data_IF_479231056730
#
_entry.id   IF_479231056730
#
_cell.length_a   1.000
_cell.length_b   1.000
_cell.length_c   1.000
_cell.angle_alpha   90.00
_cell.angle_beta   90.00
_cell.angle_gamma   90.00
#
_symmetry.space_group_name_H-M   'P 1'
#
loop_
_entity.id
_entity.type
_entity.pdbx_description
1 polymer ?
#
# COMPACT_ATOMS: atom_id res chain seq x y z
N UNK A 1 -3.66 -11.39 2.80
CA UNK A 1 -4.54 -10.52 3.46
C UNK A 1 -4.60 -10.24 4.75
N UNK A 2 -5.18 -9.24 5.65
CA UNK A 2 -4.95 -8.99 6.78
C UNK A 2 -6.17 -8.37 7.11
N UNK A 3 -6.49 -8.17 8.57
CA UNK A 3 -7.82 -7.27 8.71
C UNK A 3 -7.51 -6.05 8.38
N UNK A 4 -8.20 -5.08 8.23
CA UNK A 4 -8.01 -3.58 7.37
C UNK A 4 -7.78 -2.94 9.26
N UNK A 5 -7.33 -1.81 9.27
CA UNK A 5 -7.55 -0.71 10.16
C UNK A 5 -8.49 0.50 9.89
N UNK A 6 -8.38 1.50 10.54
CA UNK A 6 -9.86 2.75 10.68
C UNK A 6 -11.10 2.06 9.65
N UNK A 7 -11.51 1.38 10.48
CA UNK A 7 -13.25 0.95 9.78
C UNK A 7 -14.12 1.02 10.92
N UNK A 8 -15.27 0.93 10.76
CA UNK A 8 -16.40 0.74 11.67
C UNK A 8 -17.34 0.22 11.09
N UNK A 9 -18.59 -0.80 11.89
CA UNK A 9 -19.73 -1.01 11.14
C UNK A 9 -20.39 -0.36 11.11
N UNK A 10 -21.46 -0.28 10.12
CA UNK A 10 -22.70 0.81 10.11
C UNK A 10 -24.08 -0.08 9.71
N UNK A 11 -24.73 0.36 10.70
CA UNK A 11 -25.89 -0.12 10.21
C UNK A 11 -26.32 -1.48 10.28
N UNK A 12 -27.73 -1.97 10.16
CA UNK A 12 -28.26 -3.01 9.88
C UNK A 12 -27.30 -3.99 8.32
N UNK A 13 -27.20 -5.27 8.47
CA UNK A 13 -26.61 -5.87 7.42
C UNK A 13 -24.97 -6.07 7.10
N UNK A 14 -24.33 -5.46 8.08
CA UNK A 14 -23.07 -6.15 8.29
C UNK A 14 -22.17 -5.32 6.76
N UNK A 15 -22.62 -3.66 6.73
CA UNK A 15 -22.05 -2.73 6.41
C UNK A 15 -21.09 -2.00 7.26
N UNK A 16 -19.61 -1.54 6.37
CA UNK A 16 -18.72 -1.25 6.97
C UNK A 16 -18.15 0.31 6.42
N UNK A 17 -17.98 1.48 6.98
CA UNK A 17 -17.16 1.98 7.03
C UNK A 17 -15.93 2.77 6.80
N UNK A 18 -15.69 2.57 6.11
CA UNK A 18 -13.72 2.61 5.28
C UNK A 18 -13.35 3.88 5.85
N UNK A 19 -12.65 4.16 6.90
CA UNK A 19 -12.02 5.62 6.59
C UNK A 19 -10.53 5.83 6.81
N UNK A 20 -9.70 4.68 6.18
CA UNK A 20 -8.52 4.88 6.15
C UNK A 20 -7.97 6.33 5.24
N UNK A 21 -8.64 6.97 3.72
CA UNK A 21 -8.32 7.73 3.17
C UNK A 21 -9.96 8.69 2.91
N UNK A 22 -9.81 10.12 2.66
CA UNK A 22 -11.17 11.27 2.35
C UNK A 22 -12.20 10.04 1.54
N UNK A 23 -12.00 9.09 1.15
CA UNK A 23 -12.75 8.34 0.91
C UNK A 23 -13.92 7.86 1.76
N UNK A 24 -13.94 7.49 3.22
CA UNK A 24 -14.57 7.24 3.85
C UNK A 24 -16.29 6.40 3.08
N UNK A 25 -15.52 4.84 2.04
CA UNK A 25 -16.52 4.12 1.83
C UNK A 25 -17.27 3.80 2.32
N UNK A 26 -18.63 3.73 1.95
CA UNK A 26 -19.63 2.20 2.94
C UNK A 26 -19.44 1.40 2.46
N UNK A 27 -19.54 -0.17 1.91
CA UNK A 27 -18.97 -1.13 1.91
C UNK A 27 -19.71 -2.18 2.03
N UNK A 28 -20.67 -2.57 1.60
CA UNK A 28 -21.30 -3.48 1.44
C UNK A 28 -20.71 -5.29 1.70
N UNK A 29 -21.83 -5.96 2.61
CA UNK A 29 -20.90 -6.89 2.14
C UNK A 29 -20.32 -7.93 1.24
N UNK A 30 -19.02 -8.21 1.37
CA UNK A 30 -18.76 -8.83 0.25
C UNK A 30 -18.63 -8.33 -0.74
N UNK A 31 -18.32 -6.75 -0.53
CA UNK A 31 -18.22 -5.51 -1.67
C UNK A 31 -16.60 -5.26 -1.31
N UNK A 32 -16.06 -4.06 -2.40
CA UNK A 32 -15.18 -3.38 -2.08
C UNK A 32 -15.17 -2.23 -2.38
N UNK A 33 -14.06 -1.58 -1.75
CA UNK A 33 -14.15 0.18 -1.58
C UNK A 33 -13.71 0.45 -3.02
N UNK A 34 -13.28 1.99 -3.61
CA UNK A 34 -13.01 2.55 -4.37
C UNK A 34 -11.85 1.96 -5.08
N UNK A 35 -10.64 1.62 -3.88
CA UNK A 35 -9.36 1.50 -3.96
C UNK A 35 -9.54 -0.29 -4.87
N UNK A 36 -10.86 -1.01 -5.12
CA UNK A 36 -10.66 -2.10 -5.32
C UNK A 36 -9.95 -3.17 -4.56
N UNK A 37 -9.34 -3.06 -3.62
CA UNK A 37 -8.59 -3.74 -2.70
C UNK A 37 -8.78 -3.53 -1.02
N UNK A 38 -9.51 -3.06 -0.76
CA UNK A 38 -10.27 -3.84 0.44
C UNK A 38 -11.93 -4.05 0.71
N UNK A 39 -11.90 -4.83 0.83
CA UNK A 39 -12.88 -5.76 0.81
C UNK A 39 -14.01 -6.22 2.25
N UNK A 40 -14.98 -5.95 2.57
CA UNK A 40 -15.81 -6.13 3.26
C UNK A 40 -16.17 -7.83 3.49
N UNK A 41 -15.74 -8.41 4.41
CA UNK A 41 -16.49 -10.22 4.62
C UNK A 41 -17.16 -10.23 5.67
N UNK A 42 -18.21 -10.30 5.84
CA UNK A 42 -19.59 -10.49 7.09
C UNK A 42 -18.75 -9.42 8.33
N UNK A 43 -19.03 -8.32 7.83
CA UNK A 43 -18.95 -6.98 8.57
C UNK A 43 -17.48 -6.41 8.66
N UNK A 44 -16.15 -7.19 8.61
CA UNK A 44 -14.62 -7.19 8.80
C UNK A 44 -14.51 -6.55 7.38
N UNK A 45 -13.55 -5.52 7.85
CA UNK A 45 -12.94 -5.07 6.36
C UNK A 45 -11.67 -5.44 5.86
N UNK A 46 -11.27 -6.20 5.09
CA UNK A 46 -10.32 -6.60 4.81
C UNK A 46 -9.31 -6.31 4.22
N UNK A 47 -7.83 -5.94 4.07
CA UNK A 47 -6.98 -5.43 3.33
C UNK A 47 -6.49 -6.47 2.25
N UNK A 48 -6.79 -6.66 0.91
CA UNK A 48 -6.34 -7.68 -0.08
C UNK A 48 -4.86 -7.75 -0.25
N UNK A 49 -4.61 -6.39 -0.56
CA UNK A 49 -2.94 -6.24 -1.11
C UNK A 49 -1.62 -6.38 -0.14
N UNK A 50 -2.23 -6.30 1.25
CA UNK A 50 -1.04 -6.73 2.20
C UNK A 50 -0.10 -7.81 1.61
N UNK A 51 0.91 -7.86 1.82
CA UNK A 51 1.98 -8.43 1.19
C UNK A 51 2.24 -8.92 0.06
N UNK A 52 1.53 -8.55 -1.04
CA UNK A 52 1.73 -8.62 -2.54
C UNK A 52 2.03 -7.35 -3.03
N UNK A 53 3.11 -7.70 -3.52
CA UNK A 53 3.99 -7.09 -3.46
C UNK A 53 3.78 -6.73 -5.40
N UNK A 54 3.53 -5.50 -6.42
CA UNK A 54 3.30 -5.92 -8.00
C UNK A 54 4.81 -5.01 -8.54
N UNK A 55 5.90 -4.41 -7.59
CA UNK A 55 6.73 -3.58 -7.80
C UNK A 55 7.79 -3.09 -7.15
N UNK A 56 8.67 -3.68 -7.08
CA UNK A 56 9.93 -3.62 -6.56
C UNK A 56 10.89 -2.97 -6.93
N UNK A 57 11.54 -1.76 -6.40
CA UNK A 57 12.43 -1.39 -7.50
C UNK A 57 14.05 -0.70 -6.66
N UNK A 58 14.96 -0.61 -7.14
CA UNK A 58 15.89 0.30 -6.26
C UNK A 58 16.28 1.57 -7.39
N UNK A 59 15.69 2.49 -7.11
CA UNK A 59 15.93 3.75 -7.28
C UNK A 59 16.83 5.28 -6.67
N UNK A 60 17.49 6.01 -7.53
CA UNK A 60 18.12 6.64 -6.75
C UNK A 60 17.10 8.05 -6.16
N UNK A 61 17.53 8.48 -4.84
CA UNK A 61 16.58 9.30 -3.82
C UNK A 61 15.90 10.68 -4.66
N UNK A 62 16.83 10.94 -5.90
CA UNK A 62 16.39 12.34 -6.60
C UNK A 62 15.44 12.10 -7.56
N UNK A 63 15.30 10.57 -7.51
CA UNK A 63 13.95 10.22 -8.52
C UNK A 63 12.66 10.76 -7.71
N UNK A 64 13.03 10.98 -6.56
CA UNK A 64 11.74 10.96 -5.60
C UNK A 64 10.96 12.67 -5.36
N UNK A 65 10.20 12.87 -5.40
CA UNK A 65 9.36 14.22 -4.90
C UNK A 65 10.02 15.08 -4.07
N UNK A 66 11.16 14.55 -3.73
CA UNK A 66 11.63 15.55 -2.20
C UNK A 66 12.82 16.61 -2.77
N UNK A 67 12.58 17.44 -2.15
CA UNK A 67 13.89 18.24 -2.55
C UNK A 67 15.29 18.21 -1.29
N UNK A 68 16.48 18.22 -1.63
CA UNK A 68 17.33 17.76 -0.76
C UNK A 68 17.44 16.91 0.55
N UNK A 69 16.56 15.54 -0.21
CA UNK A 69 16.64 14.51 1.54
C UNK A 69 17.26 13.87 1.29
N UNK A 70 18.38 13.68 1.54
CA UNK A 70 19.90 12.02 1.77
C UNK A 70 20.57 12.06 0.09
N UNK A 71 20.98 13.20 -0.31
CA UNK A 71 21.34 13.24 -1.87
C UNK A 71 22.40 12.03 -1.81
N UNK A 72 22.50 11.38 -3.26
CA UNK A 72 23.58 10.46 -3.67
C UNK A 72 22.71 9.01 -2.86
N UNK A 73 21.80 9.23 -2.07
CA UNK A 73 21.40 7.87 -1.47
C UNK A 73 19.95 7.26 -2.05
N UNK A 74 20.02 5.63 -2.08
CA UNK A 74 19.64 4.90 -2.71
C UNK A 74 18.33 4.99 -1.93
N UNK A 75 17.62 4.67 -2.17
CA UNK A 75 15.78 4.15 -1.88
C UNK A 75 14.98 2.72 -2.57
N UNK A 76 14.76 1.80 -1.55
CA UNK A 76 14.17 0.61 -2.07
C UNK A 76 13.00 1.10 -1.99
N UNK A 77 12.45 0.71 -3.19
CA UNK A 77 10.72 1.15 -4.08
C UNK A 77 10.10 -0.04 -3.86
N UNK A 78 8.76 0.25 -2.94
CA UNK A 78 7.70 -1.13 -3.16
C UNK A 78 6.77 -0.81 -3.32
N UNK A 79 5.33 -1.08 -3.94
CA UNK A 79 4.11 -1.37 -4.18
C UNK A 79 2.83 -2.07 -4.26
N UNK A 80 1.54 -2.04 -3.96
CA UNK A 80 0.89 -2.72 -4.27
C UNK A 80 -0.18 -2.59 -4.77
N UNK A 81 -1.09 -3.63 -5.63
CA UNK A 81 -2.44 -3.14 -6.46
C UNK A 81 -2.90 -2.28 -5.77
N UNK A 82 -3.71 -1.87 -6.67
CA UNK A 82 -5.49 -0.37 -6.39
C UNK A 82 -4.66 0.85 -6.30
N UNK A 83 -5.55 1.84 -6.00
CA UNK A 83 -5.30 3.21 -5.85
C UNK A 83 -6.60 3.56 -5.98
N UNK A 84 -6.49 4.71 -4.68
CA UNK A 84 -8.26 5.80 -4.24
C UNK A 84 -8.01 6.51 -5.36
N UNK A 85 -7.02 6.71 -6.56
CA UNK A 85 -6.76 8.17 -7.21
C UNK A 85 -7.30 7.56 -8.98
N UNK A 86 -8.14 8.35 -9.60
CA UNK A 86 -8.17 8.02 -11.03
C UNK A 86 -7.54 9.62 -11.66
N UNK A 87 -5.91 9.69 -11.62
CA UNK A 87 -5.71 10.40 -12.46
C UNK A 87 -5.10 9.85 -14.05
N UNK A 88 -5.42 10.90 -14.39
CA UNK A 88 -5.96 10.91 -16.60
C UNK A 88 -4.63 10.55 -16.79
N UNK A 89 -3.73 10.89 -16.24
CA UNK A 89 -2.13 10.65 -16.88
C UNK A 89 -1.47 9.28 -16.11
N UNK A 90 -1.78 8.69 -14.89
CA UNK A 90 -0.75 7.86 -14.25
C UNK A 90 0.19 6.79 -14.95
N UNK A 91 0.99 6.77 -15.26
CA UNK A 91 2.11 6.23 -15.81
C UNK A 91 1.74 4.74 -15.32
N UNK A 92 1.44 4.49 -13.79
CA UNK A 92 1.28 3.01 -13.52
C UNK A 92 0.06 2.50 -13.28
N UNK A 93 -0.84 3.29 -14.19
CA UNK A 93 -2.27 2.87 -14.64
C UNK A 93 -2.36 1.14 -14.58
N UNK A 94 -1.83 0.36 -15.01
CA UNK A 94 -1.50 -1.20 -14.96
C UNK A 94 -1.63 -1.46 -13.41
N UNK A 95 -0.98 -0.78 -13.03
CA UNK A 95 -1.12 -1.46 -11.31
C UNK A 95 -2.33 -0.66 -10.24
N UNK A 96 -2.56 0.63 -10.75
CA UNK A 96 -2.98 1.19 -9.87
C UNK A 96 -5.09 1.24 -10.19
N UNK A 97 -5.45 1.54 -11.31
CA UNK A 97 -6.77 0.82 -12.02
C UNK A 97 -6.90 -0.78 -11.92
N UNK A 98 -7.07 -0.77 -10.86
CA UNK A 98 -7.71 -2.54 -10.56
C UNK A 98 -9.26 -2.46 -11.16
N UNK A 99 -9.85 -3.46 -11.97
CA UNK A 99 -10.98 -3.75 -12.26
C UNK A 99 -11.81 -4.13 -10.36
N UNK A 100 -13.14 -3.95 -10.84
CA UNK A 100 -13.28 -4.12 -9.46
C UNK A 100 -13.35 -5.66 -9.26
N UNK A 101 -13.22 -6.31 -8.34
CA UNK A 101 -12.93 -7.88 -8.06
C UNK A 101 -12.30 -8.68 -9.14
N UNK A 102 -11.28 -7.98 -9.50
CA UNK A 102 -10.24 -8.99 -10.12
C UNK A 102 -9.40 -9.17 -8.93
N UNK A 103 -8.62 -10.67 -8.90
CA UNK A 103 -7.72 -10.93 -8.20
C UNK A 103 -6.31 -10.14 -8.06
N UNK A 104 -6.23 -9.93 -7.12
CA UNK A 104 -5.04 -9.30 -6.45
C UNK A 104 -3.93 -10.04 -6.43
N UNK A 105 -3.35 -9.52 -7.65
CA UNK A 105 -1.52 -10.35 -7.94
C UNK A 105 -0.66 -9.48 -7.35
N UNK A 106 0.60 -9.98 -7.19
CA UNK A 106 1.73 -9.36 -7.03
C UNK A 106 2.54 -10.47 -6.00
N UNK A 107 3.88 -10.79 -6.13
CA UNK A 107 4.57 -11.46 -5.24
C UNK A 107 4.53 -11.27 -4.07
N UNK A 108 4.73 -12.67 -3.32
CA UNK A 108 4.47 -12.51 -1.51
C UNK A 108 5.83 -12.09 -0.71
N UNK A 109 5.36 -11.12 0.03
CA UNK A 109 7.06 -10.24 1.03
C UNK A 109 6.37 -9.98 2.68
N UNK A 110 6.95 -10.52 2.99
CA UNK A 110 6.66 -9.90 4.58
C UNK A 110 7.60 -8.37 4.83
N UNK A 111 6.82 -7.49 6.03
CA UNK A 111 7.44 -6.58 6.46
C UNK A 111 9.23 -6.70 6.77
N UNK A 112 9.63 -7.90 6.73
CA UNK A 112 11.32 -8.11 7.29
C UNK A 112 12.21 -8.23 5.93
N UNK A 113 11.10 -8.80 5.10
CA UNK A 113 11.82 -9.35 3.71
C UNK A 113 12.03 -7.93 3.30
N UNK A 114 11.10 -6.96 2.80
CA UNK A 114 11.09 -5.88 2.27
C UNK A 114 12.54 -5.43 2.87
N UNK A 115 12.52 -4.93 3.87
CA UNK A 115 13.39 -4.36 4.99
C UNK A 115 14.86 -5.22 5.02
N UNK A 116 14.99 -6.47 4.65
CA UNK A 116 16.07 -6.90 4.73
C UNK A 116 16.67 -6.55 3.10
N UNK A 117 16.04 -7.01 2.08
CA UNK A 117 15.88 -6.61 0.78
C UNK A 117 16.78 -4.94 0.52
N UNK A 118 16.08 -3.93 1.18
CA UNK A 118 16.78 -2.41 1.47
C UNK A 118 18.12 -2.67 1.81
N UNK A 119 17.86 -3.29 3.07
CA UNK A 119 19.48 -3.20 3.38
C UNK A 119 20.48 -4.12 2.30
N UNK A 120 20.65 -5.17 1.63
CA UNK A 120 20.80 -5.76 1.60
C UNK A 120 21.30 -5.03 -0.26
N UNK A 121 20.75 -4.80 -0.70
CA UNK A 121 21.05 -3.48 -2.05
C UNK A 121 21.52 -1.75 -1.41
N UNK A 122 22.24 -2.41 -0.03
CA UNK A 122 22.71 -0.13 0.49
C UNK A 122 21.92 0.77 0.19
N UNK A 123 20.24 0.35 0.43
CA UNK A 123 19.63 1.58 0.46
C UNK A 123 19.47 2.55 2.20
N UNK A 124 19.50 3.68 2.02
CA UNK A 124 18.83 4.20 2.82
C UNK A 124 17.73 4.88 3.22
N UNK A 125 16.87 4.29 2.33
CA UNK A 125 15.05 4.37 2.43
C UNK A 125 14.74 3.33 1.69
N UNK A 126 13.58 3.36 2.45
CA UNK A 126 12.03 2.79 1.63
C UNK A 126 11.37 3.65 1.16
N UNK A 127 10.70 3.50 -0.09
CA UNK A 127 9.82 4.05 -0.23
C UNK A 127 8.74 3.26 -0.85
N UNK A 128 7.13 4.38 -0.19
CA UNK A 128 5.99 2.86 -0.65
C UNK A 128 5.78 3.92 -1.38
N UNK A 129 5.76 3.83 -2.82
CA UNK A 129 5.55 4.54 -4.23
C UNK A 129 4.33 3.65 -5.04
N UNK A 130 4.18 4.00 -6.39
CA UNK A 130 3.97 3.73 -7.53
C UNK A 130 2.55 3.75 -7.54
N UNK A 131 1.53 3.31 -6.92
CA UNK A 131 0.22 3.31 -6.45
C UNK A 131 0.08 4.09 -5.36
N UNK A 132 -0.92 4.88 -5.04
CA UNK A 132 -1.31 5.89 -3.72
C UNK A 132 -1.22 4.98 -2.37
N UNK A 133 0.06 5.23 -1.26
CA UNK A 133 0.52 4.70 -0.31
C UNK A 133 -0.51 3.89 0.39
N UNK A 134 -1.55 4.71 0.76
CA UNK A 134 -2.71 4.52 1.95
C UNK A 134 -3.46 3.49 1.87
N UNK A 135 -3.15 2.96 0.41
CA UNK A 135 -4.36 1.75 0.36
C UNK A 135 -3.49 0.44 0.59
N UNK A 136 -2.58 0.48 0.81
CA UNK A 136 -1.94 -0.72 1.47
C UNK A 136 -1.14 -0.35 2.85
N UNK A 137 -2.09 0.70 3.64
CA UNK A 137 -1.29 1.10 4.89
C UNK A 137 -0.88 -0.18 5.86
N UNK A 138 -1.13 -1.05 5.99
CA UNK A 138 -1.32 -2.08 6.83
C UNK A 138 0.19 -2.45 7.42
N UNK A 139 0.54 -3.04 5.48
CA UNK A 139 2.08 -3.90 5.34
C UNK A 139 2.98 -2.03 5.34
N UNK A 140 2.96 -1.36 4.75
CA UNK A 140 3.76 -0.09 4.67
C UNK A 140 3.65 0.18 6.07
N UNK A 141 3.01 0.43 7.11
CA UNK A 141 3.23 0.98 8.25
C UNK A 141 3.60 0.02 9.21
N UNK A 142 3.64 -2.03 9.17
CA UNK A 142 4.25 -2.67 9.49
C UNK A 142 5.97 -2.74 8.76
N UNK A 143 6.68 -2.45 7.45
CA UNK A 143 7.34 -2.24 7.34
C UNK A 143 7.82 -1.05 8.03
N UNK A 144 7.44 0.06 8.19
CA UNK A 144 7.97 1.30 8.24
C UNK A 144 8.62 1.14 9.75
N UNK A 145 7.89 0.50 10.78
CA UNK A 145 8.48 0.10 12.18
C UNK A 145 9.47 -0.49 11.93
N UNK A 146 9.77 -1.20 11.21
CA UNK A 146 11.26 -2.29 11.27
C UNK A 146 12.23 -1.20 10.36
N UNK A 147 12.45 -0.97 9.17
CA UNK A 147 13.00 -0.02 8.52
C UNK A 147 13.67 1.27 9.52
N UNK A 148 12.43 1.77 10.27
CA UNK A 148 12.71 2.76 11.38
C UNK A 148 14.00 2.07 12.19
N UNK A 149 13.35 0.89 12.85
CA UNK A 149 14.69 -0.25 13.79
C UNK A 149 15.94 0.01 12.84
N UNK A 150 15.68 -0.40 11.93
CA UNK A 150 17.12 -0.90 11.00
C UNK A 150 18.23 0.16 10.21
N UNK A 151 17.21 1.31 10.67
CA UNK A 151 17.94 2.75 10.63
C UNK A 151 18.07 3.33 9.29
N UNK A 152 16.48 2.71 8.65
CA UNK A 152 16.26 3.18 7.01
C UNK A 152 15.27 4.18 7.79
N UNK A 153 15.46 5.11 6.33
CA UNK A 153 14.18 6.17 6.50
C UNK A 153 13.17 5.37 5.63
N UNK A 154 11.84 6.41 5.79
CA UNK A 154 10.25 5.72 5.30
C UNK A 154 10.09 7.22 4.12
N UNK A 155 9.45 6.75 3.11
CA UNK A 155 9.57 7.43 1.93
C UNK A 155 8.32 7.59 1.57
#
# INVERSE_FOLDING_TARGET
>A
MREAMFYQQEGEGGRVRCGLCRFRCLIGNGERGICSVRENREGVLYSLNYGRLCAEHVDPIEKKPLFHVMPGSRSYSVSSMGCNFRCRHCQNYSISQVERNAPIRGESATPREVVQRALDNDCGSISYTYTEPTIFFEFAYETARLARQAGLKNI
#
